data_IF_676666402026
#
_entry.id   IF_676666402026
#
_cell.length_a   1.000
_cell.length_b   1.000
_cell.length_c   1.000
_cell.angle_alpha   90.00
_cell.angle_beta   90.00
_cell.angle_gamma   90.00
#
_symmetry.space_group_name_H-M   'P 1'
#
loop_
_entity.id
_entity.type
_entity.pdbx_description
1 polymer ?
#
# COMPACT_ATOMS: atom_id res chain seq x y z
N UNK A 1 26.94 -0.30 -20.25
CA UNK A 1 27.13 0.69 -19.49
C UNK A 1 25.92 1.38 -19.28
N UNK A 2 24.91 1.40 -19.92
CA UNK A 2 23.60 2.11 -20.26
C UNK A 2 22.77 1.43 -19.08
N UNK A 3 22.48 0.39 -18.58
CA UNK A 3 22.16 -0.34 -18.02
C UNK A 3 22.48 -0.24 -16.57
N UNK A 4 23.71 -0.44 -16.01
CA UNK A 4 24.28 0.34 -14.78
C UNK A 4 23.99 1.37 -14.75
N UNK A 5 23.91 2.77 -15.51
CA UNK A 5 23.92 4.10 -15.64
C UNK A 5 22.23 4.18 -14.79
N UNK A 6 21.65 3.50 -15.70
CA UNK A 6 19.77 3.35 -15.41
C UNK A 6 19.81 3.05 -14.12
N UNK A 7 20.56 2.00 -13.41
CA UNK A 7 20.24 1.25 -12.10
C UNK A 7 20.94 2.55 -11.37
N UNK A 8 22.40 2.85 -11.30
CA UNK A 8 22.38 3.92 -10.31
C UNK A 8 21.92 5.46 -10.56
N UNK A 9 21.16 5.83 -10.98
CA UNK A 9 20.41 7.01 -11.09
C UNK A 9 18.94 6.54 -10.46
N UNK A 10 18.12 5.28 -10.88
CA UNK A 10 17.22 4.83 -10.37
C UNK A 10 17.55 4.58 -8.76
N UNK A 11 18.24 4.40 -8.08
CA UNK A 11 18.90 4.42 -6.54
C UNK A 11 19.64 5.70 -6.01
N UNK A 12 20.13 6.44 -6.96
CA UNK A 12 20.10 8.01 -6.23
C UNK A 12 18.82 8.62 -6.24
N UNK A 13 17.16 8.50 -6.97
CA UNK A 13 16.66 9.13 -7.06
C UNK A 13 15.81 8.31 -5.56
N UNK A 14 16.18 7.06 -5.68
CA UNK A 14 15.29 6.53 -4.37
C UNK A 14 16.04 7.23 -3.00
N UNK A 15 17.18 7.12 -2.91
CA UNK A 15 17.65 7.65 -2.17
C UNK A 15 17.27 8.98 -1.10
N UNK A 16 17.06 10.03 -2.70
CA UNK A 16 17.09 11.37 -2.44
C UNK A 16 15.46 11.19 -1.93
N UNK A 17 14.39 10.56 -2.86
CA UNK A 17 12.81 9.89 -1.84
C UNK A 17 13.00 9.33 -0.73
N UNK A 18 13.72 8.74 -0.31
CA UNK A 18 13.00 8.54 1.08
C UNK A 18 13.56 9.42 2.01
N UNK A 19 14.85 10.15 1.60
CA UNK A 19 15.72 11.04 2.62
C UNK A 19 14.41 12.15 2.70
N UNK A 20 13.64 12.48 1.34
CA UNK A 20 12.44 13.77 1.78
C UNK A 20 11.04 12.81 2.46
N UNK A 21 11.01 12.23 2.53
CA UNK A 21 9.84 11.28 2.87
C UNK A 21 10.16 11.23 4.53
N UNK A 22 11.33 10.99 5.13
CA UNK A 22 11.54 10.71 6.43
C UNK A 22 11.66 11.82 6.96
N UNK A 23 12.08 13.54 6.26
CA UNK A 23 12.43 14.56 7.09
C UNK A 23 11.40 15.18 7.18
N UNK A 24 9.97 14.87 6.42
CA UNK A 24 8.45 15.64 6.40
C UNK A 24 7.97 15.34 7.92
N UNK A 25 8.13 13.97 7.86
CA UNK A 25 7.24 13.53 9.44
C UNK A 25 8.01 13.86 10.36
N UNK A 26 9.88 14.41 10.38
CA UNK A 26 10.79 14.21 11.36
C UNK A 26 10.17 15.92 11.79
N UNK A 27 10.19 16.80 11.16
CA UNK A 27 10.00 18.21 11.34
C UNK A 27 8.53 18.55 11.63
N UNK A 28 7.78 17.61 11.73
CA UNK A 28 5.65 17.48 12.21
C UNK A 28 6.15 17.12 13.91
N UNK A 29 7.27 15.66 14.09
CA UNK A 29 7.60 15.19 15.37
C UNK A 29 7.82 16.61 16.25
N UNK A 30 9.19 17.63 15.67
CA UNK A 30 9.61 18.47 16.22
C UNK A 30 9.02 19.65 16.57
N UNK A 31 8.13 20.15 15.65
CA UNK A 31 6.75 21.03 15.78
C UNK A 31 6.03 20.75 17.14
N UNK A 32 5.81 19.68 16.25
CA UNK A 32 4.39 19.10 18.02
C UNK A 32 5.01 18.73 18.95
N UNK A 33 6.61 18.26 19.43
CA UNK A 33 7.03 18.97 20.85
C UNK A 33 7.53 19.92 20.69
N UNK A 34 7.73 20.55 20.30
CA UNK A 34 8.00 22.66 20.41
C UNK A 34 6.89 23.13 21.11
N UNK A 35 5.51 22.94 20.37
CA UNK A 35 4.03 23.58 20.53
C UNK A 35 3.70 22.42 21.68
N UNK A 36 4.20 21.79 22.35
CA UNK A 36 3.77 20.59 23.59
C UNK A 36 4.56 21.21 24.89
N UNK A 37 5.29 21.88 24.49
CA UNK A 37 6.38 22.61 25.41
C UNK A 37 6.23 24.05 26.10
N UNK A 38 4.45 24.73 25.21
CA UNK A 38 3.88 26.09 25.57
C UNK A 38 3.25 25.99 26.33
N UNK A 39 2.96 27.27 27.20
CA UNK A 39 2.20 27.39 28.19
C UNK A 39 0.83 27.05 27.85
N UNK A 40 -0.27 26.00 28.05
CA UNK A 40 -1.74 26.25 27.82
C UNK A 40 -1.93 24.91 26.50
N UNK A 41 -0.91 24.56 26.26
CA UNK A 41 -0.54 23.47 25.01
C UNK A 41 -1.53 22.50 25.77
N UNK A 42 -2.65 21.70 24.71
CA UNK A 42 -2.86 20.12 25.01
C UNK A 42 -1.69 19.49 24.81
N UNK A 43 -1.27 18.98 25.76
CA UNK A 43 0.36 18.33 25.44
C UNK A 43 -0.10 16.64 25.68
N UNK A 44 -1.44 16.49 25.99
CA UNK A 44 -1.73 15.30 25.14
C UNK A 44 -1.78 14.69 23.78
N UNK A 45 -2.59 15.68 23.46
CA UNK A 45 -3.40 15.28 22.18
C UNK A 45 -2.19 15.75 21.06
N UNK A 46 -0.89 16.63 21.34
CA UNK A 46 0.33 17.33 20.66
C UNK A 46 1.06 15.84 20.92
N UNK A 47 0.92 15.07 22.16
CA UNK A 47 1.80 13.65 22.06
C UNK A 47 1.60 12.77 21.43
N UNK A 48 -0.18 12.68 21.51
CA UNK A 48 -0.64 11.32 20.30
C UNK A 48 -0.54 11.74 19.22
N UNK A 49 -0.44 12.78 18.39
CA UNK A 49 0.23 13.27 17.58
C UNK A 49 1.22 13.11 16.60
N UNK A 50 2.46 13.38 17.53
CA UNK A 50 3.35 13.23 17.72
C UNK A 50 3.72 11.60 17.42
N UNK A 51 3.40 10.58 17.95
CA UNK A 51 3.58 9.24 18.51
C UNK A 51 2.81 8.46 17.26
N UNK A 52 1.93 9.18 16.53
CA UNK A 52 1.47 8.81 15.11
C UNK A 52 2.13 9.10 14.44
N UNK A 53 3.11 9.98 14.07
CA UNK A 53 3.93 10.20 13.15
C UNK A 53 5.21 9.69 13.25
N UNK A 54 5.92 9.28 14.43
CA UNK A 54 6.92 7.90 14.93
C UNK A 54 6.45 6.74 14.34
N UNK A 55 5.24 6.35 14.53
CA UNK A 55 4.55 4.55 13.88
C UNK A 55 4.20 5.33 12.05
N UNK A 56 4.02 6.56 11.69
CA UNK A 56 4.41 6.48 9.88
C UNK A 56 5.78 5.95 9.70
N UNK A 57 6.40 6.70 9.91
CA UNK A 57 8.01 6.83 10.08
C UNK A 57 8.55 5.36 10.30
N UNK A 58 8.14 4.62 11.16
CA UNK A 58 8.70 3.05 11.24
C UNK A 58 8.11 2.07 10.28
N UNK A 59 6.63 2.76 9.63
CA UNK A 59 6.69 2.03 8.56
C UNK A 59 6.97 1.98 7.18
N UNK A 60 7.47 3.55 7.12
CA UNK A 60 7.97 3.79 6.09
C UNK A 60 9.35 3.13 5.94
N UNK A 61 9.81 3.05 7.05
CA UNK A 61 11.36 2.16 7.02
C UNK A 61 11.51 0.93 6.82
N UNK A 62 10.13 0.25 7.18
CA UNK A 62 9.90 -0.85 6.90
C UNK A 62 9.66 -1.47 5.56
N UNK A 63 8.87 -0.62 4.88
CA UNK A 63 8.95 -0.84 3.51
C UNK A 63 9.82 -0.55 2.80
N UNK A 64 10.38 0.21 2.78
CA UNK A 64 11.68 0.45 2.41
C UNK A 64 12.85 -0.75 2.66
N UNK A 65 12.73 -1.02 3.71
CA UNK A 65 14.06 -2.78 4.29
C UNK A 65 13.10 -3.81 3.22
N UNK A 66 11.60 -3.95 2.78
CA UNK A 66 11.33 -5.13 2.82
C UNK A 66 11.22 -5.24 1.25
N UNK A 67 11.08 -3.48 0.93
CA UNK A 67 11.40 -3.59 -1.03
C UNK A 67 12.39 -3.91 -1.37
N UNK A 68 13.61 -3.09 -0.38
CA UNK A 68 15.19 -3.54 -0.99
C UNK A 68 15.73 -5.04 -0.61
N UNK A 69 14.62 -5.59 -0.01
CA UNK A 69 14.67 -7.65 -0.02
C UNK A 69 14.33 -8.37 -0.53
N UNK A 70 13.12 -7.89 -1.42
CA UNK A 70 12.59 -8.45 -2.38
C UNK A 70 13.43 -7.91 -3.70
N UNK A 71 14.05 -6.87 -4.18
CA UNK A 71 15.20 -6.44 -5.21
C UNK A 71 16.22 -7.24 -5.09
N UNK A 72 16.62 -7.51 -3.82
CA UNK A 72 17.73 -7.98 -4.18
C UNK A 72 18.10 -9.65 -4.00
N UNK A 73 16.29 -10.34 -4.36
CA UNK A 73 16.37 -11.08 -4.36
C UNK A 73 16.80 -12.52 -2.97
N UNK A 74 16.49 -11.78 -1.61
CA UNK A 74 16.67 -12.15 -0.42
C UNK A 74 15.21 -12.87 0.45
N UNK A 75 14.31 -11.81 -0.12
CA UNK A 75 12.86 -12.50 -0.21
C UNK A 75 12.46 -13.31 -1.34
N UNK A 76 12.27 -14.50 -1.16
CA UNK A 76 11.38 -15.13 -2.68
C UNK A 76 9.96 -15.16 -2.43
N UNK A 77 9.46 -14.73 -3.49
CA UNK A 77 7.79 -14.46 -2.63
C UNK A 77 6.80 -15.77 -3.58
N UNK A 78 7.55 -16.30 -4.44
CA UNK A 78 6.87 -17.44 -5.27
C UNK A 78 7.27 -18.92 -4.59
N UNK A 79 7.46 -19.42 -3.76
CA UNK A 79 8.07 -20.52 -2.80
C UNK A 79 6.80 -21.13 -2.24
N UNK A 80 5.62 -21.33 -3.14
CA UNK A 80 4.47 -22.20 -2.02
C UNK A 80 2.89 -21.47 -2.69
N UNK A 81 1.86 -22.29 -2.15
CA UNK A 81 0.49 -22.03 -2.51
C UNK A 81 0.16 -21.80 -1.22
N UNK A 82 -1.33 -20.46 -1.23
CA UNK A 82 -2.07 -20.22 -0.14
C UNK A 82 -3.41 -20.13 -0.31
N UNK A 83 -4.21 -20.58 0.11
CA UNK A 83 -5.71 -20.60 0.12
C UNK A 83 -5.91 -19.14 0.27
N UNK A 84 -6.82 -18.48 -0.57
CA UNK A 84 -7.07 -17.24 -0.70
C UNK A 84 -8.28 -16.84 0.71
N UNK A 85 -9.10 -17.09 0.74
CA UNK A 85 -10.22 -16.67 1.19
C UNK A 85 -9.87 -16.39 2.79
N UNK A 86 -9.28 -17.71 3.75
CA UNK A 86 -9.21 -17.09 4.89
C UNK A 86 -7.90 -16.11 5.20
N UNK A 87 -7.33 -15.71 4.31
CA UNK A 87 -6.28 -14.57 4.25
C UNK A 87 -6.97 -13.17 3.94
N UNK A 88 -7.89 -13.29 3.06
CA UNK A 88 -8.45 -12.30 2.55
C UNK A 88 -9.86 -11.87 3.85
N UNK A 89 -10.29 -12.73 4.53
CA UNK A 89 -11.05 -12.53 5.92
C UNK A 89 -10.05 -11.82 6.63
N UNK A 90 -9.38 -12.67 7.04
CA UNK A 90 -8.17 -12.31 8.40
C UNK A 90 -7.47 -10.73 7.98
N UNK A 91 -7.38 -10.31 6.83
CA UNK A 91 -6.51 -8.72 6.51
C UNK A 91 -8.10 -8.22 6.75
N UNK A 92 -9.32 -8.04 5.96
CA UNK A 92 -10.39 -7.42 6.53
C UNK A 92 -10.98 -7.48 7.54
N UNK A 93 -10.83 -8.43 8.62
CA UNK A 93 -11.42 -8.20 9.97
C UNK A 93 -9.99 -7.11 11.00
N UNK A 94 -9.05 -7.56 10.59
CA UNK A 94 -7.66 -6.53 10.72
C UNK A 94 -8.07 -5.01 10.70
N UNK A 95 -8.47 -4.40 9.23
CA UNK A 95 -8.31 -3.34 8.97
C UNK A 95 -10.01 -3.11 8.94
N UNK A 96 -10.86 -3.60 9.83
CA UNK A 96 -12.38 -3.29 9.61
C UNK A 96 -12.86 -1.90 11.13
N UNK A 97 -11.79 -1.42 11.66
CA UNK A 97 -11.72 -0.48 12.52
C UNK A 97 -11.40 0.62 11.65
N UNK A 98 -10.64 0.87 10.50
CA UNK A 98 -10.27 1.70 9.63
C UNK A 98 -11.02 1.47 8.73
N UNK A 99 -11.24 0.90 8.12
CA UNK A 99 -12.55 0.97 7.17
C UNK A 99 -14.14 1.48 7.64
N UNK A 100 -14.19 1.01 9.19
CA UNK A 100 -15.30 1.84 9.48
C UNK A 100 -14.93 3.55 10.02
N UNK A 101 -13.84 4.02 10.31
CA UNK A 101 -13.63 5.09 10.16
C UNK A 101 -13.36 6.07 9.15
N UNK A 102 -13.02 5.14 8.03
CA UNK A 102 -13.02 5.87 6.36
C UNK A 102 -14.44 5.73 6.07
N UNK A 103 -15.85 5.11 6.90
CA UNK A 103 -17.05 5.02 6.05
C UNK A 103 -16.58 4.39 4.57
N UNK A 104 -16.19 2.85 5.02
CA UNK A 104 -15.57 1.94 3.80
C UNK A 104 -15.90 1.02 4.30
N UNK A 105 -16.54 -0.13 3.36
CA UNK A 105 -17.22 -1.47 3.36
C UNK A 105 -16.21 -2.66 2.99
N UNK A 106 -15.72 -2.88 3.65
CA UNK A 106 -14.68 -4.07 3.07
C UNK A 106 -15.79 -5.65 2.50
N UNK A 107 -15.89 -5.93 1.10
CA UNK A 107 -16.89 -7.59 0.56
C UNK A 107 -15.35 -8.23 0.82
N UNK A 108 -15.48 -9.75 1.39
CA UNK A 108 -14.22 -10.58 0.24
C UNK A 108 -15.71 -11.65 -0.51
N UNK A 109 -14.61 -11.65 -1.70
CA UNK A 109 -15.29 -12.97 -2.80
C UNK A 109 -14.48 -13.66 -2.92
N UNK A 110 -14.11 -14.38 -2.13
CA UNK A 110 -13.29 -15.75 -2.93
C UNK A 110 -13.87 -17.53 -2.04
N UNK A 111 -14.42 -18.22 -3.35
CA UNK A 111 -14.42 -20.15 -2.98
C UNK A 111 -12.89 -20.08 -2.48
N UNK A 112 -13.73 -20.88 -1.13
CA UNK A 112 -13.02 -21.74 -0.32
C UNK A 112 -11.71 -22.80 -0.76
N UNK A 113 -11.94 -23.22 -1.91
CA UNK A 113 -10.62 -23.78 -2.63
C UNK A 113 -9.68 -23.18 -3.65
N UNK A 114 -9.77 -21.91 -3.70
CA UNK A 114 -8.91 -21.09 -4.38
C UNK A 114 -7.28 -20.98 -4.27
N UNK A 115 -6.59 -21.40 -4.34
CA UNK A 115 -5.19 -20.98 -4.28
C UNK A 115 -4.81 -19.87 -5.59
N UNK A 116 -3.48 -19.25 -4.24
CA UNK A 116 -2.96 -18.53 -5.67
C UNK A 116 -1.08 -18.48 -5.07
N UNK A 117 -0.60 -18.39 -6.08
CA UNK A 117 1.33 -18.70 -5.84
C UNK A 117 2.01 -17.97 -5.05
N UNK A 118 1.37 -17.77 -3.89
CA UNK A 118 2.27 -17.07 -2.97
C UNK A 118 1.92 -17.45 -1.74
N UNK A 119 3.27 -17.14 -0.87
CA UNK A 119 3.05 -18.14 0.70
C UNK A 119 2.00 -17.10 1.08
N UNK A 120 1.66 -17.77 2.50
CA UNK A 120 0.59 -16.79 2.99
C UNK A 120 1.17 -15.35 3.43
N UNK A 121 2.72 -15.37 3.85
CA UNK A 121 2.69 -14.04 4.09
C UNK A 121 2.96 -13.18 3.11
N UNK A 122 3.07 -13.27 2.06
CA UNK A 122 3.40 -12.51 1.01
C UNK A 122 1.81 -12.04 0.70
N UNK A 123 0.87 -13.13 0.40
CA UNK A 123 -0.56 -12.95 0.02
C UNK A 123 -1.24 -11.83 1.14
N UNK A 124 -0.79 -11.98 2.14
CA UNK A 124 -1.31 -10.86 3.13
C UNK A 124 -0.52 -9.49 3.42
N UNK A 125 0.14 -9.42 2.89
CA UNK A 125 1.14 -7.81 2.46
C UNK A 125 0.35 -7.31 1.29
N UNK A 126 0.60 -8.16 0.46
CA UNK A 126 -0.46 -7.56 -1.31
C UNK A 126 -1.94 -7.19 -0.79
N UNK A 127 -2.93 -8.26 -0.08
CA UNK A 127 -3.76 -7.96 0.31
C UNK A 127 -4.26 -6.48 1.08
N UNK A 128 -3.36 -6.25 1.72
CA UNK A 128 -3.10 -5.27 3.22
C UNK A 128 -2.97 -4.01 2.45
N UNK A 129 -2.48 -3.92 1.51
CA UNK A 129 -2.04 -2.88 0.33
C UNK A 129 -2.98 -2.61 -0.51
N UNK A 130 -3.30 -3.28 -1.27
CA UNK A 130 -4.62 -3.12 -1.61
C UNK A 130 -5.80 -2.79 -1.00
N UNK A 131 -5.79 -3.64 0.16
CA UNK A 131 -7.15 -2.87 1.33
C UNK A 131 -6.92 -1.33 1.81
N UNK A 132 -6.05 -1.12 2.24
CA UNK A 132 -5.24 -0.09 2.95
C UNK A 132 -5.65 1.10 1.95
N UNK A 133 -5.10 0.96 0.57
CA UNK A 133 -5.38 2.11 -0.29
C UNK A 133 -6.15 2.39 -1.12
N UNK A 134 -7.03 1.74 -0.59
CA UNK A 134 -9.05 1.62 -1.17
C UNK A 134 -9.43 2.34 -0.09
N UNK A 135 -9.40 1.98 1.34
CA UNK A 135 -9.58 2.83 2.83
C UNK A 135 -9.30 4.17 2.70
N UNK A 136 -8.13 4.10 2.17
CA UNK A 136 -7.48 5.29 2.02
C UNK A 136 -8.30 6.98 1.30
N UNK A 137 -8.31 6.09 -0.01
CA UNK A 137 -8.53 6.82 -0.91
C UNK A 137 -10.16 6.74 -1.48
N UNK A 138 -11.01 5.92 -1.75
CA UNK A 138 -11.58 5.64 -2.09
C UNK A 138 -12.98 6.62 -2.25
N UNK A 139 -12.74 7.06 -0.57
CA UNK A 139 -13.71 7.97 0.38
C UNK A 139 -14.86 7.73 1.09
N UNK A 140 -15.70 8.30 1.52
CA UNK A 140 -16.56 7.86 2.83
C UNK A 140 -17.95 7.09 1.50
N UNK A 141 -18.92 6.33 2.05
CA UNK A 141 -19.69 5.51 1.70
C UNK A 141 -19.05 4.78 0.23
N UNK A 142 -17.62 4.63 0.06
CA UNK A 142 -17.26 3.34 -1.19
C UNK A 142 -17.59 1.72 -0.15
N UNK A 143 -17.43 0.63 -0.76
CA UNK A 143 -17.68 -0.54 -0.84
C UNK A 143 -16.11 -0.95 -1.79
N UNK A 144 -15.28 -1.91 -0.59
CA UNK A 144 -14.09 -2.16 -1.49
C UNK A 144 -14.02 -3.93 -1.77
N UNK A 145 -14.04 -4.32 -2.83
CA UNK A 145 -14.02 -6.17 -3.24
C UNK A 145 -13.12 -6.69 -2.94
N UNK A 146 -12.54 -7.37 -2.15
CA UNK A 146 -11.23 -8.24 -2.32
C UNK A 146 -11.82 -9.59 -2.97
N UNK A 147 -11.46 -9.96 -3.95
CA UNK A 147 -11.96 -11.12 -4.98
C UNK A 147 -10.42 -12.26 -5.35
N UNK A 148 -10.95 -13.34 -4.94
CA UNK A 148 -9.97 -14.07 -5.28
C UNK A 148 -10.58 -15.16 -6.59
N UNK A 149 -9.57 -15.68 -7.56
CA UNK A 149 -10.36 -16.71 -8.48
C UNK A 149 -9.05 -16.93 -8.42
N UNK A 150 -9.16 -18.70 -9.35
CA UNK A 150 -7.82 -19.16 -9.87
C UNK A 150 -6.94 -17.97 -10.65
N UNK A 151 -5.71 -17.67 -10.35
CA UNK A 151 -4.58 -16.91 -10.90
C UNK A 151 -5.03 -15.24 -10.57
N UNK A 152 -5.88 -15.27 -10.31
CA UNK A 152 -6.48 -13.63 -10.03
C UNK A 152 -6.75 -13.22 -8.54
N UNK A 153 -6.46 -12.10 -8.12
CA UNK A 153 -6.72 -10.92 -6.98
C UNK A 153 -6.95 -9.77 -7.45
N UNK A 154 -8.49 -9.75 -6.73
CA UNK A 154 -8.33 -8.22 -7.07
C UNK A 154 -8.94 -7.55 -6.23
N UNK A 155 -8.69 -6.66 -6.24
CA UNK A 155 -9.13 -5.66 -5.63
C UNK A 155 -9.73 -4.31 -6.12
N UNK A 156 -11.23 -4.22 -5.50
CA UNK A 156 -12.06 -2.96 -6.55
C UNK A 156 -12.81 -2.15 -5.44
N UNK A 157 -12.69 -1.24 -5.52
CA UNK A 157 -13.75 -0.23 -4.96
C UNK A 157 -14.72 1.04 -5.95
N UNK A 158 -16.03 1.03 -5.00
CA UNK A 158 -16.67 2.11 -5.84
C UNK A 158 -16.51 3.55 -6.08
N UNK A 159 -15.35 3.52 -5.27
CA UNK A 159 -15.35 4.88 -4.91
C UNK A 159 -14.97 6.00 -5.63
N UNK A 160 -14.37 7.33 -5.88
CA UNK A 160 -13.80 8.63 -6.36
C UNK A 160 -13.31 8.26 -7.40
N UNK A 161 -12.45 7.03 -7.86
CA UNK A 161 -11.46 6.75 -8.61
C UNK A 161 -10.61 8.32 -8.83
N UNK A 162 -9.78 7.47 -9.99
CA UNK A 162 -8.89 8.75 -10.29
C UNK A 162 -9.01 9.01 -11.84
N UNK A 163 -7.63 10.36 -12.37
CA UNK A 163 -7.44 10.61 -13.67
C UNK A 163 -6.83 9.28 -14.27
N UNK A 164 -7.59 9.03 -15.38
CA UNK A 164 -7.32 8.13 -16.59
C UNK A 164 -5.35 8.20 -16.30
N UNK A 165 -4.68 9.51 -16.44
CA UNK A 165 -3.41 9.78 -16.76
C UNK A 165 -2.43 9.59 -15.63
N UNK A 166 -3.05 9.22 -14.59
CA UNK A 166 -2.61 9.00 -13.24
C UNK A 166 -2.82 7.58 -12.78
N UNK A 167 -3.54 6.25 -13.64
CA UNK A 167 -3.04 4.72 -13.57
C UNK A 167 -1.69 4.21 -13.93
N UNK A 168 -1.33 4.55 -14.82
CA UNK A 168 -0.01 4.24 -15.11
C UNK A 168 0.75 4.37 -13.96
N UNK A 169 0.94 5.17 -13.56
CA UNK A 169 1.92 5.61 -12.05
C UNK A 169 1.61 4.95 -10.94
N UNK A 170 -0.01 4.66 -10.42
CA UNK A 170 0.21 4.03 -9.57
C UNK A 170 1.29 3.12 -8.51
N UNK A 171 2.04 2.10 -9.48
CA UNK A 171 2.83 1.32 -9.15
C UNK A 171 4.20 2.08 -8.75
N UNK A 172 4.12 3.24 -9.23
CA UNK A 172 5.88 3.79 -8.96
C UNK A 172 5.97 4.32 -7.54
N UNK A 173 7.41 4.22 -7.58
CA UNK A 173 7.92 4.22 -5.91
C UNK A 173 7.60 5.66 -5.23
N UNK A 174 7.31 6.05 -4.78
CA UNK A 174 7.03 7.50 -3.57
C UNK A 174 5.62 8.21 -4.63
N UNK A 175 4.91 7.38 -5.41
CA UNK A 175 3.74 8.32 -6.32
C UNK A 175 3.08 8.47 -5.40
N UNK A 176 2.29 9.19 -5.67
CA UNK A 176 1.03 10.11 -4.97
C UNK A 176 -0.06 11.04 -5.71
N UNK A 177 -0.76 10.87 -6.07
CA UNK A 177 -1.57 11.88 -7.14
C UNK A 177 -1.67 13.20 -6.27
N UNK A 178 -2.32 14.10 -6.67
CA UNK A 178 -2.17 15.24 -6.55
C UNK A 178 -3.10 16.21 -5.10
N UNK A 179 -4.01 14.89 -5.69
CA UNK A 179 -4.91 14.56 -4.42
C UNK A 179 -5.05 14.14 -2.95
N UNK A 180 -3.90 12.90 -3.52
CA UNK A 180 -3.81 12.09 -2.37
C UNK A 180 -2.27 12.65 -1.20
N UNK A 181 -1.93 13.66 -1.85
CA UNK A 181 -0.80 14.89 -0.69
C UNK A 181 -1.17 15.18 0.50
N UNK A 182 -2.62 15.32 0.45
CA UNK A 182 -3.08 16.08 1.63
C UNK A 182 -3.59 14.76 3.01
N UNK A 183 -3.27 13.62 2.48
CA UNK A 183 -3.22 12.45 3.02
C UNK A 183 -2.20 11.69 3.51
N UNK A 184 -2.29 10.96 4.62
CA UNK A 184 -0.86 10.24 4.78
C UNK A 184 -0.98 8.44 4.14
N UNK A 185 0.48 8.55 3.53
CA UNK A 185 1.02 7.60 2.97
C UNK A 185 2.51 7.77 2.40
N UNK A 186 3.16 6.43 2.10
CA UNK A 186 4.20 6.47 1.95
C UNK A 186 4.36 6.11 0.19
N UNK A 187 3.69 5.81 -0.36
CA UNK A 187 3.84 6.17 -1.70
C UNK A 187 4.16 4.42 -2.02
N UNK A 188 4.52 3.63 -1.16
CA UNK A 188 5.66 2.64 -1.50
C UNK A 188 4.55 1.20 -1.91
N UNK A 189 3.01 1.11 -0.88
CA UNK A 189 2.51 -0.06 -0.76
C UNK A 189 2.11 -0.80 -1.99
N UNK A 190 1.52 0.43 -2.92
CA UNK A 190 1.60 -0.66 -4.83
C UNK A 190 2.41 -0.75 -5.61
N UNK A 191 4.15 -0.60 -5.08
CA UNK A 191 5.21 -0.59 -5.23
C UNK A 191 5.82 -1.96 -4.95
N UNK A 192 5.25 -2.41 -3.67
CA UNK A 192 5.33 -3.54 -2.97
C UNK A 192 4.75 -4.51 -3.73
N UNK A 193 3.68 -4.06 -3.94
CA UNK A 193 2.31 -5.36 -4.93
C UNK A 193 2.71 -5.60 -5.72
N UNK A 194 3.48 -4.74 -6.70
CA UNK A 194 4.15 -5.31 -7.86
C UNK A 194 5.05 -5.56 -8.11
N UNK A 195 5.91 -5.59 -7.32
CA UNK A 195 7.26 -6.51 -6.99
C UNK A 195 7.11 -8.11 -6.38
N UNK A 196 6.04 -8.16 -5.56
CA UNK A 196 5.97 -9.33 -4.67
C UNK A 196 4.94 -10.13 -6.16
N UNK A 197 4.05 -9.73 -6.46
CA UNK A 197 2.97 -10.45 -7.83
C UNK A 197 4.59 -10.83 -9.15
N UNK A 198 4.94 -9.63 -9.28
CA UNK A 198 6.14 -9.78 -9.93
C UNK A 198 7.00 -10.68 -9.89
N UNK A 199 7.61 -11.02 -8.76
CA UNK A 199 8.42 -11.96 -8.18
C UNK A 199 8.05 -13.15 -8.36
N UNK A 200 6.49 -13.22 -8.25
CA UNK A 200 5.61 -14.67 -8.37
C UNK A 200 5.47 -14.93 -10.02
N UNK A 201 6.18 -14.27 -11.16
CA UNK A 201 5.71 -14.28 -12.39
C UNK A 201 4.58 -13.60 -12.88
N UNK A 202 3.91 -12.67 -11.93
CA UNK A 202 2.71 -12.16 -12.56
C UNK A 202 2.66 -10.89 -12.91
N UNK A 203 1.59 -10.53 -13.16
CA UNK A 203 1.50 -9.13 -13.26
C UNK A 203 0.32 -8.55 -12.94
N UNK A 204 0.53 -6.79 -12.33
CA UNK A 204 -0.24 -5.93 -11.60
C UNK A 204 -1.25 -5.10 -13.11
N UNK A 205 -2.10 -4.70 -12.86
CA UNK A 205 -2.75 -3.79 -13.77
C UNK A 205 -3.87 -2.80 -13.73
N UNK A 206 -3.91 -1.60 -12.89
CA UNK A 206 -4.84 -1.00 -12.56
C UNK A 206 -5.86 -0.41 -13.68
N UNK A 207 -7.08 -0.45 -13.06
CA UNK A 207 -8.16 0.40 -14.34
C UNK A 207 -9.25 0.78 -13.37
N UNK A 208 -9.74 2.27 -14.13
CA UNK A 208 -10.78 3.39 -13.04
C UNK A 208 -11.00 4.13 -13.81
N UNK A 209 -11.62 5.33 -13.36
CA UNK A 209 -11.65 6.54 -13.57
C UNK A 209 -12.66 7.72 -12.76
N UNK A 210 -12.65 8.87 -12.70
CA UNK A 210 -13.48 9.34 -11.79
C UNK A 210 -14.81 9.13 -11.62
N UNK A 211 -15.26 8.86 -10.61
CA UNK A 211 -16.12 8.38 -10.21
C UNK A 211 -16.48 7.26 -10.41
N UNK A 212 -15.88 6.17 -11.08
CA UNK A 212 -16.14 4.92 -11.20
C UNK A 212 -14.77 4.27 -10.58
N UNK A 213 -14.55 4.37 -9.28
CA UNK A 213 -13.38 3.06 -8.61
C UNK A 213 -12.23 3.43 -9.21
N UNK A 214 -11.48 2.44 -8.16
CA UNK A 214 -10.13 1.84 -9.02
C UNK A 214 -10.05 0.38 -8.90
N UNK A 215 -9.96 -0.37 -9.88
CA UNK A 215 -9.95 -1.69 -9.48
C UNK A 215 -8.52 -1.97 -9.91
N UNK A 216 -7.61 -3.30 -8.92
CA UNK A 216 -5.91 -3.60 -9.29
C UNK A 216 -6.00 -4.89 -9.32
N UNK A 217 -5.94 -5.62 -10.75
CA UNK A 217 -5.75 -6.88 -10.73
C UNK A 217 -4.21 -7.07 -10.62
N UNK A 218 -4.34 -8.48 -10.26
CA UNK A 218 -2.83 -8.87 -9.86
C UNK A 218 -3.30 -10.37 -10.48
N UNK A 219 -2.43 -11.09 -11.62
CA UNK A 219 -2.63 -11.93 -12.81
C UNK A 219 -1.38 -12.61 -12.11
N UNK A 220 -1.26 -14.21 -12.13
CA UNK A 220 -0.65 -15.52 -12.10
C UNK A 220 -0.37 -16.29 -12.97
N UNK A 221 0.86 -16.65 -13.12
CA UNK A 221 0.94 -18.04 -14.12
C UNK A 221 0.02 -18.55 -13.33
N UNK A 222 -0.42 -19.71 -14.36
CA UNK A 222 -1.78 -20.69 -14.34
C UNK A 222 -0.47 -21.62 -13.09
N UNK A 223 -0.94 -22.75 -12.36
CA UNK A 223 0.01 -23.47 -11.43
C UNK A 223 0.42 -24.88 -12.43
#
# INVERSE_FOLDING_TARGET
>A
MEEARAYEELRVGFTAAVSHELRTPLARVLALLETAALPGADTAVLLDQAREQVEEMARLIDDILFLSQLESGREVAALGTTRALPVLEEIAGRLADSAERADVRIVVDAEPDVELPLRRRMLAIVAENLAENSIRYAGPGATLTLTARPSELVAADDGRGLEEDELPRLFERFYRSDRARASRGTGLGLAIVKHVVASAGGQVEASGGPGRGVRITCTFPAP
#
